data_IF_845632151366
#
_entry.id   IF_845632151366
#
_cell.length_a   1.000
_cell.length_b   1.000
_cell.length_c   1.000
_cell.angle_alpha   90.00
_cell.angle_beta   90.00
_cell.angle_gamma   90.00
#
_symmetry.space_group_name_H-M   'P 1'
#
loop_
_entity.id
_entity.type
_entity.pdbx_description
1 polymer ?
#
# COMPACT_ATOMS: atom_id res chain seq x y z
N UNK A 1 -49.84 -7.68 10.01
CA UNK A 1 -48.89 -8.31 9.46
C UNK A 1 -48.24 -6.96 9.62
N UNK A 2 -47.38 -6.93 10.17
CA UNK A 2 -46.00 -6.16 10.15
C UNK A 2 -45.54 -6.54 9.20
N UNK A 3 -45.19 -5.82 7.98
CA UNK A 3 -44.39 -6.28 6.66
C UNK A 3 -43.02 -6.58 7.46
N UNK A 4 -41.80 -7.37 6.87
CA UNK A 4 -40.44 -7.89 7.00
C UNK A 4 -39.54 -6.79 6.78
N UNK A 5 -40.20 -5.94 5.84
CA UNK A 5 -39.67 -4.76 5.18
C UNK A 5 -40.47 -3.93 4.97
N UNK A 6 -40.33 -2.72 5.88
CA UNK A 6 -41.04 -1.77 5.72
C UNK A 6 -41.07 -0.75 4.80
N UNK A 7 -39.64 -0.52 4.00
CA UNK A 7 -39.47 0.68 3.01
C UNK A 7 -39.30 -0.39 1.91
N UNK A 8 -39.21 -1.76 1.49
CA UNK A 8 -39.18 -2.27 0.38
C UNK A 8 -37.63 -2.23 -0.42
N UNK A 9 -36.68 -1.72 0.47
CA UNK A 9 -35.38 -1.44 -0.17
C UNK A 9 -34.80 -2.99 -0.64
N UNK A 10 -35.33 -3.89 0.22
CA UNK A 10 -35.07 -5.50 0.41
C UNK A 10 -33.95 -5.91 1.66
N UNK A 11 -33.70 -5.11 2.14
CA UNK A 11 -32.94 -5.17 3.90
C UNK A 11 -33.98 -5.67 4.72
N UNK A 12 -34.20 -6.67 5.27
CA UNK A 12 -35.28 -7.51 6.23
C UNK A 12 -34.81 -6.07 7.72
N UNK A 13 -35.90 -5.93 8.37
CA UNK A 13 -36.03 -4.28 9.16
C UNK A 13 -35.23 -4.98 10.43
N UNK A 14 -34.55 -5.80 10.90
CA UNK A 14 -33.78 -6.94 11.77
C UNK A 14 -32.72 -6.27 11.47
N UNK A 15 -32.27 -6.61 10.36
CA UNK A 15 -30.54 -5.84 9.71
C UNK A 15 -30.90 -4.70 9.02
N UNK A 16 -31.51 -4.10 9.32
CA UNK A 16 -31.57 -2.31 8.34
C UNK A 16 -31.48 -1.46 9.57
N UNK A 17 -30.55 -0.26 9.40
CA UNK A 17 -29.91 0.35 10.14
C UNK A 17 -31.41 1.41 10.29
N UNK A 18 -32.08 1.52 8.77
CA UNK A 18 -33.04 2.53 8.62
C UNK A 18 -34.40 2.43 8.08
N UNK A 19 -34.96 1.31 9.18
CA UNK A 19 -36.10 0.21 8.41
C UNK A 19 -37.67 1.10 7.29
N UNK A 20 -37.04 2.43 7.70
CA UNK A 20 -37.96 3.20 6.89
C UNK A 20 -37.85 4.03 5.26
N UNK A 21 -36.33 4.46 5.35
CA UNK A 21 -35.73 4.98 4.21
C UNK A 21 -35.15 4.00 3.40
N UNK A 22 -35.96 3.84 2.23
CA UNK A 22 -35.65 3.00 1.23
C UNK A 22 -34.23 3.49 0.41
N UNK A 23 -33.98 4.22 0.63
CA UNK A 23 -32.46 4.15 0.08
C UNK A 23 -30.94 4.15 0.90
N UNK A 24 -31.28 4.01 2.52
CA UNK A 24 -30.41 3.42 3.55
C UNK A 24 -30.83 2.30 3.98
N UNK A 25 -29.57 1.38 4.47
CA UNK A 25 -29.67 0.52 5.34
C UNK A 25 -28.56 -0.25 6.00
N UNK A 26 -27.23 0.50 5.74
CA UNK A 26 -26.28 0.55 6.45
C UNK A 26 -25.71 2.14 6.91
N UNK A 27 -24.80 1.56 8.37
CA UNK A 27 -24.60 2.47 9.70
C UNK A 27 -23.06 1.75 10.07
N UNK A 28 -22.01 2.22 9.35
CA UNK A 28 -20.96 1.66 9.69
C UNK A 28 -20.25 1.70 10.73
N UNK A 29 -20.34 3.17 11.11
CA UNK A 29 -20.00 3.69 12.47
C UNK A 29 -20.68 4.16 13.70
N UNK A 30 -22.49 3.93 13.52
CA UNK A 30 -23.43 3.76 14.55
C UNK A 30 -23.58 5.08 14.68
N UNK A 31 -23.13 5.88 14.09
CA UNK A 31 -23.59 7.22 14.15
C UNK A 31 -25.11 7.80 14.41
N UNK A 32 -25.90 7.36 13.67
CA UNK A 32 -26.99 7.38 12.98
C UNK A 32 -27.55 8.23 11.91
N UNK A 33 -26.35 8.49 10.70
CA UNK A 33 -26.47 8.52 9.40
C UNK A 33 -25.87 7.48 8.76
N UNK A 34 -27.17 7.15 7.90
CA UNK A 34 -26.30 6.09 6.91
C UNK A 34 -25.71 6.35 5.93
N UNK A 35 -24.55 5.28 5.53
CA UNK A 35 -23.13 5.66 4.85
C UNK A 35 -23.38 6.34 3.76
N UNK A 36 -24.78 6.19 2.82
CA UNK A 36 -24.89 7.15 1.16
C UNK A 36 -24.77 8.34 1.65
N UNK A 37 -24.92 9.29 3.13
CA UNK A 37 -25.11 10.15 3.21
C UNK A 37 -24.14 10.72 4.78
N UNK A 38 -23.68 9.75 4.82
CA UNK A 38 -22.33 9.99 5.88
C UNK A 38 -21.23 10.03 4.82
N UNK A 39 -20.09 10.80 5.00
CA UNK A 39 -18.78 11.39 4.65
C UNK A 39 -17.67 10.90 5.14
N UNK A 40 -17.88 9.94 6.26
CA UNK A 40 -17.00 9.37 7.17
C UNK A 40 -17.11 8.21 8.06
N UNK A 41 -17.77 7.26 6.58
CA UNK A 41 -18.58 6.06 6.84
C UNK A 41 -17.91 5.01 8.64
N UNK A 42 -16.69 5.20 8.55
CA UNK A 42 -16.32 4.67 10.16
C UNK A 42 -15.49 5.57 11.28
N UNK A 43 -16.00 6.91 10.99
CA UNK A 43 -15.85 8.01 12.01
C UNK A 43 -14.02 8.06 12.20
N UNK A 44 -13.41 7.83 11.54
CA UNK A 44 -11.66 7.84 11.57
C UNK A 44 -11.10 9.08 11.88
N UNK A 45 -12.12 9.71 11.02
CA UNK A 45 -11.28 11.24 10.72
C UNK A 45 -11.13 11.70 9.49
N UNK A 46 -10.50 10.77 8.65
CA UNK A 46 -10.87 11.23 7.02
C UNK A 46 -12.12 10.86 6.17
N UNK A 47 -12.28 11.29 5.40
CA UNK A 47 -13.16 11.45 4.74
C UNK A 47 -13.26 10.22 3.61
N UNK A 48 -14.38 9.59 3.23
CA UNK A 48 -14.67 8.52 2.61
C UNK A 48 -13.93 9.27 0.65
N UNK A 49 -14.19 9.91 0.45
CA UNK A 49 -13.25 10.49 -0.74
C UNK A 49 -11.66 10.67 -0.79
N UNK A 50 -11.38 10.33 0.40
CA UNK A 50 -9.71 10.12 0.61
C UNK A 50 -9.66 9.07 1.77
N UNK A 51 -10.19 8.68 1.95
CA UNK A 51 -10.33 7.03 2.86
C UNK A 51 -10.13 5.62 1.75
N UNK A 52 -8.96 4.83 1.89
CA UNK A 52 -8.99 3.75 0.93
C UNK A 52 -10.01 2.51 1.64
N UNK A 53 -10.15 2.98 2.81
CA UNK A 53 -11.32 2.03 3.31
C UNK A 53 -12.51 2.81 4.20
N UNK A 54 -13.02 3.33 2.81
CA UNK A 54 -14.44 4.39 3.88
C UNK A 54 -15.22 3.20 5.09
N UNK A 55 -15.56 2.15 4.80
CA UNK A 55 -15.90 1.43 5.99
C UNK A 55 -15.23 0.94 7.27
N UNK A 56 -13.91 1.51 6.78
CA UNK A 56 -13.30 1.15 8.64
C UNK A 56 -12.99 -0.74 8.69
N UNK A 57 -13.32 -1.14 7.94
CA UNK A 57 -12.97 -2.79 8.08
C UNK A 57 -11.57 -3.39 8.55
N UNK A 58 -10.63 -2.20 8.04
CA UNK A 58 -9.13 -2.11 9.01
C UNK A 58 -8.08 -3.19 8.30
N UNK A 59 -8.72 -3.48 7.31
CA UNK A 59 -7.39 -4.78 6.56
C UNK A 59 -7.18 -4.53 5.29
N UNK A 60 -6.81 -3.10 4.61
CA UNK A 60 -6.27 -3.06 3.28
C UNK A 60 -4.52 -3.07 3.25
N UNK A 61 -4.64 -4.71 2.92
CA UNK A 61 -3.54 -5.30 2.82
C UNK A 61 -3.51 -5.57 1.57
N UNK A 62 -3.29 -4.90 0.32
CA UNK A 62 -3.34 -4.88 -1.19
C UNK A 62 -2.62 -6.40 -1.22
N UNK A 63 -1.44 -6.33 -1.03
CA UNK A 63 -0.51 -7.45 -1.32
C UNK A 63 -0.57 -8.68 -0.32
N UNK A 64 -1.11 -9.09 0.60
CA UNK A 64 -1.61 -10.05 1.22
C UNK A 64 -0.60 -10.47 2.22
N UNK A 65 0.38 -9.46 2.74
CA UNK A 65 1.94 -9.44 3.18
C UNK A 65 1.70 -9.52 4.36
N UNK A 66 0.74 -8.79 5.41
CA UNK A 66 -0.07 -9.21 6.65
C UNK A 66 0.91 -7.55 7.42
N UNK A 67 0.95 -6.67 6.35
CA UNK A 67 1.50 -4.98 6.84
C UNK A 67 0.16 -4.13 6.15
N UNK A 68 -0.65 -3.38 6.65
CA UNK A 68 -1.50 -2.37 6.01
C UNK A 68 -0.91 -1.70 5.39
N UNK A 69 -1.51 -1.27 4.06
CA UNK A 69 -1.15 -0.87 3.29
C UNK A 69 -0.79 1.37 3.19
N UNK A 70 -1.18 1.56 4.80
CA UNK A 70 -0.45 2.80 5.56
C UNK A 70 0.91 2.61 5.97
N UNK A 71 1.09 1.43 6.39
CA UNK A 71 2.38 1.23 7.48
C UNK A 71 3.32 -0.14 6.45
N UNK A 72 2.69 -0.29 4.91
CA UNK A 72 3.17 -1.14 4.34
C UNK A 72 4.18 0.09 3.09
N UNK A 73 5.09 -0.17 2.99
CA UNK A 73 5.86 0.52 1.62
C UNK A 73 6.17 -0.31 0.83
N UNK A 74 5.91 -1.27 -0.17
CA UNK A 74 5.54 -2.35 -0.74
C UNK A 74 4.31 -2.20 -0.99
N UNK A 75 3.19 -2.18 -1.17
CA UNK A 75 1.61 -2.16 -1.02
C UNK A 75 1.33 -2.71 -2.11
N UNK A 76 1.71 -2.79 -3.02
CA UNK A 76 1.48 -3.99 -4.21
C UNK A 76 2.53 -5.02 -4.77
N UNK A 77 3.05 -4.99 -3.82
CA UNK A 77 4.34 -6.36 -3.64
C UNK A 77 5.19 -6.85 -4.47
N UNK A 78 5.81 -5.99 -5.48
CA UNK A 78 6.00 -5.91 -6.62
C UNK A 78 7.51 -5.65 -5.93
N UNK A 79 7.99 -5.79 -5.15
CA UNK A 79 9.14 -5.36 -4.38
C UNK A 79 9.99 -4.14 -4.40
N UNK A 80 9.22 -3.23 -5.03
CA UNK A 80 9.38 -1.71 -5.36
C UNK A 80 8.64 -0.24 -4.57
N UNK A 81 8.92 -0.18 -3.88
CA UNK A 81 8.42 0.90 -3.07
C UNK A 81 7.48 2.25 -3.57
N UNK A 82 6.82 2.56 -2.93
CA UNK A 82 5.69 3.47 -3.83
C UNK A 82 6.41 4.94 -3.93
N UNK A 83 7.32 5.36 -2.83
CA UNK A 83 8.34 6.72 -3.10
C UNK A 83 9.23 6.38 -4.14
N UNK A 84 10.31 5.51 -4.07
CA UNK A 84 11.17 4.74 -5.28
C UNK A 84 10.15 4.89 -6.70
N UNK A 85 9.18 4.06 -6.96
CA UNK A 85 8.21 4.06 -8.20
C UNK A 85 7.79 5.17 -8.21
N UNK A 86 7.07 6.49 -7.38
CA UNK A 86 7.05 7.50 -8.06
C UNK A 86 8.40 8.40 -8.60
N UNK A 87 9.31 7.98 -7.75
CA UNK A 87 10.74 8.45 -8.39
C UNK A 87 11.24 8.13 -10.12
N UNK A 88 10.73 6.94 -10.44
CA UNK A 88 11.20 6.36 -12.01
C UNK A 88 9.63 6.53 -12.39
N UNK A 89 8.88 7.30 -11.99
CA UNK A 89 7.99 7.67 -13.02
C UNK A 89 6.30 6.44 -13.09
N UNK A 90 6.37 6.12 -11.88
CA UNK A 90 5.75 4.84 -11.60
C UNK A 90 6.29 3.48 -11.84
N UNK A 91 5.37 2.66 -11.47
CA UNK A 91 5.62 0.97 -11.17
C UNK A 91 6.19 0.11 -12.63
N UNK A 92 7.22 0.61 -12.53
CA UNK A 92 8.09 -0.14 -13.71
C UNK A 92 8.60 -1.27 -13.85
N UNK A 93 8.06 -1.84 -14.48
CA UNK A 93 7.94 -3.40 -15.11
C UNK A 93 9.43 -3.82 -15.58
N UNK A 94 10.39 -2.24 -15.26
CA UNK A 94 11.48 -3.13 -16.07
C UNK A 94 12.57 -2.86 -14.77
N UNK A 95 13.71 -3.50 -14.66
CA UNK A 95 14.82 -3.33 -13.72
C UNK A 95 14.98 -2.57 -14.03
N UNK A 96 15.04 -1.17 -12.62
CA UNK A 96 16.12 -0.12 -12.18
C UNK A 96 16.86 -0.51 -11.57
N UNK A 97 18.53 0.64 -12.28
CA UNK A 97 19.71 0.26 -11.51
C UNK A 97 19.99 1.61 -10.72
N UNK A 98 19.71 1.36 -9.84
CA UNK A 98 20.28 2.19 -8.63
C UNK A 98 21.77 2.35 -8.56
N UNK A 99 22.76 3.50 -8.61
CA UNK A 99 23.97 3.95 -8.45
C UNK A 99 23.96 4.17 -6.99
N UNK A 100 24.07 3.43 -5.69
CA UNK A 100 24.68 4.48 -4.44
C UNK A 100 26.02 4.92 -4.73
N UNK A 101 26.39 5.83 -4.37
CA UNK A 101 27.75 6.55 -4.21
C UNK A 101 27.92 7.27 -2.83
N UNK A 102 28.44 5.89 -2.51
CA UNK A 102 29.25 6.42 -0.79
C UNK A 102 30.31 7.62 -0.93
N UNK A 103 30.31 8.51 -0.08
CA UNK A 103 32.02 9.13 -0.06
C UNK A 103 32.31 8.06 0.91
N UNK A 104 33.28 7.61 0.90
CA UNK A 104 34.40 7.00 1.41
C UNK A 104 34.03 7.59 3.22
N UNK A 105 34.08 6.91 4.35
CA UNK A 105 34.49 7.52 5.88
C UNK A 105 35.86 8.44 5.96
N UNK A 106 36.55 8.93 4.71
CA UNK A 106 37.52 9.98 4.91
C UNK A 106 37.32 11.12 3.86
N UNK A 107 36.24 11.75 3.27
CA UNK A 107 35.47 12.27 2.27
C UNK A 107 36.09 12.32 0.91
N UNK A 108 37.37 11.44 0.88
CA UNK A 108 37.82 11.26 -0.83
C UNK A 108 36.47 10.62 -1.77
N UNK A 109 36.41 11.61 -3.07
CA UNK A 109 36.34 11.60 -4.08
C UNK A 109 35.69 10.10 -4.70
N UNK A 110 34.82 9.44 -5.38
CA UNK A 110 34.65 8.28 -5.77
C UNK A 110 35.23 8.22 -7.22
N UNK A 111 36.25 6.83 -7.00
CA UNK A 111 36.49 6.49 -8.04
C UNK A 111 36.17 5.86 -8.47
N UNK A 112 35.53 5.04 -10.54
CA UNK A 112 34.95 4.66 -10.73
C UNK A 112 35.90 3.32 -10.67
N UNK A 113 37.01 3.05 -10.46
CA UNK A 113 37.66 2.16 -10.91
C UNK A 113 38.86 1.12 -9.61
N UNK A 114 38.45 1.51 -8.58
CA UNK A 114 39.26 0.72 -7.34
C UNK A 114 38.09 0.06 -6.92
N UNK A 115 36.93 0.32 -7.11
CA UNK A 115 36.21 -0.72 -5.96
C UNK A 115 35.84 -0.67 -4.63
N UNK A 116 36.17 0.95 -5.06
CA UNK A 116 35.90 1.14 -2.76
C UNK A 116 34.85 2.83 -3.15
N UNK A 117 33.62 2.53 -3.32
CA UNK A 117 32.87 3.38 -2.44
C UNK A 117 31.64 3.77 -3.71
N UNK A 118 31.69 2.76 -4.68
CA UNK A 118 30.26 2.29 -5.63
C UNK A 118 29.93 0.66 -5.49
N UNK A 119 28.49 1.00 -5.12
CA UNK A 119 28.26 -0.48 -5.34
C UNK A 119 26.55 0.28 -6.13
N UNK A 120 26.91 -1.23 -7.19
CA UNK A 120 26.03 -1.10 -8.34
C UNK A 120 24.92 -2.14 -8.06
N UNK A 121 23.84 -1.46 -7.94
CA UNK A 121 22.68 -2.70 -7.59
C UNK A 121 21.48 -3.05 -8.59
N UNK A 122 21.30 -3.41 -9.53
CA UNK A 122 20.22 -3.78 -10.24
C UNK A 122 19.05 -4.45 -9.14
N UNK A 123 18.04 -3.41 -9.13
CA UNK A 123 16.39 -3.54 -8.54
C UNK A 123 15.84 -4.41 -9.59
N UNK A 124 15.70 -5.53 -9.88
CA UNK A 124 13.96 -6.40 -10.46
C UNK A 124 12.99 -6.08 -9.92
N UNK A 125 11.90 -5.74 -10.38
CA UNK A 125 10.19 -6.13 -10.12
C UNK A 125 9.66 -7.62 -9.45
N UNK A 126 10.61 -8.49 -8.99
CA UNK A 126 10.27 -9.63 -8.61
C UNK A 126 10.77 -9.71 -6.82
N UNK A 127 10.89 -8.60 -6.35
CA UNK A 127 11.78 -8.47 -5.03
C UNK A 127 13.46 -8.80 -4.97
N UNK A 128 14.52 -9.15 -6.14
CA UNK A 128 15.26 -9.29 -6.56
C UNK A 128 16.57 -8.37 -6.94
N UNK A 129 17.63 -8.56 -6.38
CA UNK A 129 18.65 -7.66 -6.22
C UNK A 129 20.08 -8.52 -7.43
N UNK A 130 20.54 -7.71 -8.20
CA UNK A 130 21.76 -8.56 -8.65
C UNK A 130 23.27 -7.18 -8.26
N UNK A 131 23.95 -7.47 -7.28
CA UNK A 131 25.13 -6.44 -7.16
C UNK A 131 26.31 -6.78 -8.14
N UNK A 132 27.31 -5.95 -7.88
CA UNK A 132 28.66 -6.31 -8.86
C UNK A 132 29.29 -8.02 -8.10
N UNK A 133 30.42 -7.87 -9.21
CA UNK A 133 30.88 -9.83 -8.70
C UNK A 133 31.69 -9.34 -7.16
N UNK A 134 31.71 -10.43 -6.97
CA UNK A 134 32.67 -11.44 -5.77
C UNK A 134 33.71 -12.32 -6.54
N UNK A 135 34.73 -12.32 -6.47
CA UNK A 135 35.44 -13.21 -6.89
C UNK A 135 35.12 -13.89 -8.57
N UNK A 136 34.35 -12.99 -9.31
CA UNK A 136 33.95 -13.55 -9.92
C UNK A 136 32.47 -14.07 -10.48
N UNK A 137 31.87 -14.05 -9.25
CA UNK A 137 30.64 -14.52 -9.46
C UNK A 137 29.66 -13.29 -8.80
N UNK A 138 28.04 -13.33 -9.41
CA UNK A 138 27.12 -12.22 -9.17
C UNK A 138 27.03 -12.41 -8.24
N UNK A 139 26.84 -11.38 -7.31
CA UNK A 139 25.81 -11.33 -5.85
C UNK A 139 24.75 -10.96 -6.33
N UNK A 140 23.91 -11.99 -5.87
CA UNK A 140 22.48 -11.92 -6.29
C UNK A 140 21.49 -12.46 -5.00
N UNK A 141 20.43 -11.74 -4.30
CA UNK A 141 19.59 -12.15 -3.33
C UNK A 141 18.25 -11.43 -3.10
N UNK A 142 17.84 -11.68 -2.23
CA UNK A 142 15.99 -11.00 -2.50
C UNK A 142 16.30 -10.12 -1.03
N UNK A 143 15.50 -8.85 -1.36
CA UNK A 143 15.47 -7.66 -0.46
C UNK A 143 13.88 -8.06 0.32
N UNK A 144 14.06 -7.35 0.91
CA UNK A 144 12.56 -6.93 1.58
C UNK A 144 12.37 -5.23 2.10
N UNK A 145 11.32 -4.41 1.78
CA UNK A 145 11.63 -3.04 2.14
C UNK A 145 10.86 -3.12 3.75
N UNK A 146 10.15 -4.04 3.65
CA UNK A 146 8.60 -4.13 5.00
C UNK A 146 10.08 -4.82 6.05
N UNK A 147 10.24 -4.50 7.57
CA UNK A 147 10.85 -4.98 8.89
C UNK A 147 10.69 -6.45 9.22
#
# INVERSE_FOLDING_TARGET
NADEDDDNDGVPDTLDAFPLDPEESVDTDGDGVGDLRDADDDNDGVTDDQDDSPRGDGYLDDDGDGILNREDADRDGDGMPEELALFFGGESLRPQTLVLRSLASDGSGVHYSTGKGSKVVVLSPDGSYRDGKNFGENIVGKWNWDP
#
